data_IF_163822516003
#
_entry.id   IF_163822516003
#
_cell.length_a   1.000
_cell.length_b   1.000
_cell.length_c   1.000
_cell.angle_alpha   90.00
_cell.angle_beta   90.00
_cell.angle_gamma   90.00
#
_symmetry.space_group_name_H-M   'P 1'
#
loop_
_entity.id
_entity.type
_entity.pdbx_description
1 polymer ?
#
# COMPACT_ATOMS: atom_id res chain seq x y z
N UNK A 1 4.51 -17.53 -12.32
CA UNK A 1 4.04 -17.81 -11.07
C UNK A 1 3.85 -16.11 -10.78
N UNK A 2 2.55 -15.93 -10.34
CA UNK A 2 2.68 -14.46 -9.49
C UNK A 2 2.70 -14.15 -8.51
N UNK A 3 3.22 -13.19 -7.81
CA UNK A 3 3.77 -13.44 -6.82
C UNK A 3 2.33 -12.47 -5.79
N UNK A 4 2.25 -12.84 -4.69
CA UNK A 4 0.95 -12.56 -3.81
C UNK A 4 1.47 -11.73 -2.65
N UNK A 5 0.97 -11.03 -2.15
CA UNK A 5 0.67 -10.41 -0.86
C UNK A 5 0.55 -11.62 0.55
N UNK A 6 2.04 -11.90 1.00
CA UNK A 6 1.77 -12.64 2.01
C UNK A 6 1.15 -11.49 2.99
N UNK A 7 1.35 -10.35 3.69
CA UNK A 7 0.88 -9.51 4.73
C UNK A 7 -0.49 -8.91 4.04
N UNK A 8 -1.29 -9.28 3.11
CA UNK A 8 -2.54 -8.48 2.81
C UNK A 8 -3.28 -8.12 3.52
N UNK A 9 -3.70 -9.11 4.54
CA UNK A 9 -4.53 -8.81 5.88
C UNK A 9 -4.44 -7.51 6.53
N UNK A 10 -3.17 -7.79 7.00
CA UNK A 10 -2.37 -6.68 8.13
C UNK A 10 -2.30 -5.47 6.99
N UNK A 11 -2.13 -5.15 6.03
CA UNK A 11 -1.90 -4.30 4.95
C UNK A 11 -3.59 -3.47 4.68
N UNK A 12 -4.56 -4.27 4.55
CA UNK A 12 -5.72 -3.63 3.85
C UNK A 12 -6.66 -3.40 5.56
N UNK A 13 -6.28 -3.97 6.58
CA UNK A 13 -6.70 -3.75 7.96
C UNK A 13 -6.28 -2.52 8.05
N UNK A 14 -5.20 -2.31 8.04
CA UNK A 14 -3.84 -1.15 8.41
C UNK A 14 -4.73 0.15 7.67
N UNK A 15 -5.15 -0.16 6.31
CA UNK A 15 -5.63 0.88 5.40
C UNK A 15 -7.03 1.25 5.87
N UNK A 16 -7.82 0.70 6.61
CA UNK A 16 -8.45 0.81 6.87
C UNK A 16 -8.66 1.86 7.77
N UNK A 17 -8.11 1.74 9.28
CA UNK A 17 -7.66 1.76 10.41
C UNK A 17 -6.90 3.32 10.24
N UNK A 18 -5.88 3.48 9.59
CA UNK A 18 -4.89 4.54 9.25
C UNK A 18 -4.46 4.79 7.84
N UNK A 19 -5.64 4.84 6.92
CA UNK A 19 -5.47 5.11 5.83
C UNK A 19 -4.17 6.31 5.12
N UNK A 20 -3.89 7.13 5.81
CA UNK A 20 -3.02 8.33 5.99
C UNK A 20 -1.35 8.26 5.92
N UNK A 21 -1.43 7.49 7.33
CA UNK A 21 -0.79 6.63 7.79
C UNK A 21 0.00 5.52 6.85
N UNK A 22 -0.38 4.85 6.44
CA UNK A 22 -0.55 3.84 5.72
C UNK A 22 -0.04 4.81 4.15
N UNK A 23 -0.78 5.30 3.70
CA UNK A 23 -0.12 6.32 2.35
C UNK A 23 1.05 6.79 2.53
N UNK A 24 1.64 7.21 3.91
CA UNK A 24 3.00 7.69 4.24
C UNK A 24 3.85 6.55 4.28
N UNK A 25 3.48 5.55 4.88
CA UNK A 25 4.49 4.43 5.56
C UNK A 25 4.96 3.82 3.89
N UNK A 26 4.10 3.76 3.02
CA UNK A 26 3.94 2.73 1.78
C UNK A 26 4.32 3.92 0.67
N UNK A 27 4.83 5.18 0.66
CA UNK A 27 4.89 6.17 -0.40
C UNK A 27 6.06 7.00 -0.14
N UNK A 28 6.33 7.45 1.50
CA UNK A 28 7.48 8.13 2.17
C UNK A 28 8.76 7.42 2.25
N UNK A 29 7.92 6.20 3.62
CA UNK A 29 8.74 5.98 4.50
C UNK A 29 9.91 4.55 3.61
N UNK A 30 9.43 4.28 2.91
CA UNK A 30 9.48 2.63 1.60
C UNK A 30 10.35 3.20 0.76
N UNK A 31 11.75 3.19 0.50
CA UNK A 31 12.43 3.62 -0.12
C UNK A 31 12.64 2.49 -1.84
N UNK A 32 11.82 1.29 -1.38
CA UNK A 32 11.88 0.17 -2.39
C UNK A 32 10.43 0.92 -3.33
N UNK A 33 9.07 1.00 -2.83
CA UNK A 33 7.94 2.12 -3.46
C UNK A 33 8.62 3.09 -4.19
N UNK A 34 9.30 3.54 -3.87
CA UNK A 34 9.64 5.37 -4.16
C UNK A 34 10.44 4.51 -5.84
N UNK A 35 11.08 3.47 -5.83
CA UNK A 35 11.74 3.12 -6.70
C UNK A 35 10.74 3.01 -8.27
N UNK A 36 9.87 2.68 -7.60
CA UNK A 36 8.06 2.28 -8.61
C UNK A 36 7.65 3.63 -9.03
N UNK A 37 7.45 4.61 -7.99
CA UNK A 37 6.47 5.73 -7.51
C UNK A 37 7.23 7.05 -7.13
N UNK A 38 8.68 7.33 -8.04
CA UNK A 38 9.27 8.70 -7.38
C UNK A 38 8.37 9.82 -7.09
N UNK A 39 6.79 10.33 -7.83
CA UNK A 39 6.68 11.19 -7.34
C UNK A 39 4.90 10.22 -7.44
N UNK A 40 4.36 10.77 -6.51
CA UNK A 40 3.29 10.41 -6.25
C UNK A 40 1.92 11.30 -5.78
N UNK A 41 1.08 11.01 -6.19
CA UNK A 41 -0.04 11.93 -5.93
C UNK A 41 -0.97 11.50 -4.45
N UNK A 42 -0.55 12.01 -3.28
CA UNK A 42 -1.31 12.01 -1.55
C UNK A 42 -2.79 11.61 -1.72
N UNK A 43 -3.36 12.40 -2.43
CA UNK A 43 -4.97 12.63 -2.67
C UNK A 43 -5.21 11.18 -3.28
N UNK A 44 -4.77 10.52 -4.65
CA UNK A 44 -4.67 9.43 -5.04
C UNK A 44 -4.49 7.96 -4.14
N UNK A 45 -3.47 8.32 -3.52
CA UNK A 45 -2.73 6.99 -2.88
C UNK A 45 -3.69 7.31 -1.14
N UNK A 46 -4.54 8.17 -0.53
CA UNK A 46 -5.04 7.97 -0.01
C UNK A 46 -6.38 7.33 -0.13
N UNK A 47 -6.96 8.17 -1.36
CA UNK A 47 -8.10 7.39 -1.78
C UNK A 47 -8.02 5.51 -2.03
N UNK A 48 -6.94 5.27 -3.09
CA UNK A 48 -6.72 4.12 -2.85
C UNK A 48 -6.37 3.23 -1.86
N UNK A 49 -5.79 3.75 -0.81
CA UNK A 49 -5.58 2.77 0.82
C UNK A 49 -7.60 2.45 1.15
N UNK A 50 -7.99 3.70 1.40
CA UNK A 50 -9.69 3.40 1.68
C UNK A 50 -10.43 2.76 0.42
N UNK A 51 -10.31 2.77 -0.54
CA UNK A 51 -11.47 2.31 -1.74
C UNK A 51 -10.54 0.35 -1.21
N UNK A 52 -9.16 0.25 -1.47
CA UNK A 52 -8.65 -0.98 -1.36
C UNK A 52 -8.97 -1.75 -0.05
N UNK A 53 -8.96 -1.25 1.12
CA UNK A 53 -9.25 -1.83 2.17
C UNK A 53 -10.90 -2.44 2.62
N UNK A 54 -11.65 -2.22 1.61
CA UNK A 54 -12.89 -2.89 1.37
C UNK A 54 -12.97 -4.15 0.47
N UNK A 55 -11.80 -4.56 -0.06
CA UNK A 55 -11.38 -5.81 -0.84
C UNK A 55 -11.58 -7.08 0.36
N UNK A 56 -12.54 -7.79 0.41
CA UNK A 56 -12.62 -9.10 0.83
C UNK A 56 -12.08 -10.31 1.41
N UNK A 57 -11.12 -9.93 -0.47
CA UNK A 57 -10.28 -11.74 -1.04
C UNK A 57 -8.89 -10.43 -1.18
N UNK A 58 -8.23 -11.50 -1.40
CA UNK A 58 -6.76 -11.25 -1.44
C UNK A 58 -6.42 -10.93 -2.78
N UNK A 59 -6.86 -11.61 -3.73
CA UNK A 59 -6.79 -10.94 -4.84
C UNK A 59 -7.59 -9.60 -5.49
N UNK A 60 -8.96 -9.43 -4.61
CA UNK A 60 -9.55 -8.27 -4.58
C UNK A 60 -8.62 -7.01 -4.17
N UNK A 61 -7.84 -7.15 -3.63
CA UNK A 61 -7.28 -6.01 -2.94
C UNK A 61 -5.81 -5.72 -3.46
N UNK A 62 -5.37 -6.56 -4.16
CA UNK A 62 -3.93 -6.88 -5.00
C UNK A 62 -4.52 -5.97 -6.53
N UNK A 63 -5.52 -6.58 -7.16
CA UNK A 63 -6.29 -6.02 -8.26
C UNK A 63 -6.45 -4.50 -8.01
N UNK A 64 -7.16 -4.12 -6.71
CA UNK A 64 -7.08 -2.75 -6.35
C UNK A 64 -6.35 -1.85 -6.61
N UNK A 65 -4.82 -2.39 -5.97
CA UNK A 65 -3.81 -1.37 -5.85
C UNK A 65 -3.32 -1.73 -6.93
N UNK A 66 -3.48 -2.43 -7.98
CA UNK A 66 -2.80 -2.38 -9.59
C UNK A 66 -3.20 -1.61 -9.79
N UNK A 67 -4.98 -1.36 -10.06
CA UNK A 67 -5.94 -0.25 -10.76
C UNK A 67 -5.03 1.25 -9.97
N UNK A 68 -5.10 0.84 -9.02
CA UNK A 68 -4.81 2.63 -8.67
C UNK A 68 -3.26 3.08 -8.70
N UNK A 69 -2.30 2.00 -8.88
CA UNK A 69 -0.86 2.48 -9.45
C UNK A 69 -0.79 3.66 -10.59
N UNK A 70 -1.45 3.73 -11.50
CA UNK A 70 -1.32 4.52 -12.34
C UNK A 70 -1.60 6.19 -12.28
N UNK A 71 -3.12 6.14 -11.09
CA UNK A 71 -3.42 7.00 -10.62
C UNK A 71 -3.08 7.59 -9.42
N UNK A 72 -2.22 6.55 -8.82
CA UNK A 72 -1.43 7.16 -7.67
C UNK A 72 0.15 7.41 -7.81
N UNK A 73 1.02 7.32 -8.70
CA UNK A 73 1.84 7.66 -9.47
C UNK A 73 2.57 8.72 -10.64
N UNK A 74 1.54 9.38 -10.60
CA UNK A 74 1.34 10.25 -11.86
C UNK A 74 1.74 9.91 -13.18
N UNK A 75 1.80 8.61 -13.33
CA UNK A 75 1.95 8.00 -14.59
C UNK A 75 0.67 8.15 -15.26
N UNK A 76 1.15 9.24 -15.83
CA UNK A 76 -0.35 9.15 -17.18
C UNK A 76 0.40 8.43 -18.27
N UNK A 77 -0.41 7.03 -18.64
CA UNK A 77 0.05 5.89 -19.03
C UNK A 77 0.71 5.12 -18.74
N UNK A 78 0.99 4.34 -17.79
CA UNK A 78 1.34 3.14 -17.10
C UNK A 78 0.53 2.55 -16.55
N UNK A 79 -1.00 2.13 -17.07
CA UNK A 79 -0.89 0.67 -17.32
C UNK A 79 -0.21 0.58 -18.34
N UNK A 80 0.95 0.57 -18.81
CA UNK A 80 1.02 -0.30 -19.66
C UNK A 80 0.84 -1.48 -20.14
N UNK A 81 0.30 -2.18 -20.87
CA UNK A 81 -0.25 -3.77 -20.82
C UNK A 81 1.29 -4.28 -20.42
N UNK A 82 2.06 -3.76 -20.60
CA UNK A 82 3.42 -4.27 -20.08
C UNK A 82 4.30 -4.09 -19.39
N UNK A 83 3.42 -4.02 -18.02
CA UNK A 83 3.42 -3.83 -16.29
C UNK A 83 3.96 -5.84 -15.97
N UNK A 84 5.07 -5.78 -16.74
CA UNK A 84 5.46 -7.62 -17.25
C UNK A 84 5.47 -8.09 -15.65
N UNK A 85 5.00 -9.83 -15.50
CA UNK A 85 4.65 -10.50 -14.46
C UNK A 85 5.96 -10.19 -13.35
N UNK A 86 7.01 -9.63 -13.82
CA UNK A 86 7.89 -9.54 -12.26
C UNK A 86 8.08 -7.68 -12.22
N UNK A 87 7.48 -7.22 -12.68
CA UNK A 87 7.32 -5.38 -12.33
C UNK A 87 5.94 -6.10 -11.10
N UNK A 88 4.98 -6.39 -11.51
CA UNK A 88 3.94 -6.47 -10.54
C UNK A 88 4.09 -7.38 -9.41
N UNK A 89 5.23 -8.73 -9.41
CA UNK A 89 5.72 -9.16 -8.55
C UNK A 89 6.83 -8.28 -7.85
N UNK A 90 7.97 -7.46 -8.06
CA UNK A 90 8.32 -6.33 -7.46
C UNK A 90 7.73 -5.44 -6.47
N UNK A 91 6.73 -4.80 -7.29
CA UNK A 91 5.66 -4.01 -7.20
C UNK A 91 4.98 -4.68 -5.38
N UNK A 92 4.82 -5.75 -5.68
CA UNK A 92 4.12 -6.50 -4.03
C UNK A 92 5.36 -6.94 -2.86
N UNK A 93 6.18 -7.68 -3.51
CA UNK A 93 7.34 -7.51 -2.46
C UNK A 93 7.76 -5.77 -1.97
N UNK A 94 7.18 -5.21 -2.69
CA UNK A 94 7.58 -3.57 -2.52
C UNK A 94 6.57 -2.89 -0.96
N UNK A 95 5.23 -3.54 -1.48
CA UNK A 95 3.96 -3.74 -0.83
C UNK A 95 4.19 -4.74 0.59
N UNK A 96 4.50 -6.18 0.68
CA UNK A 96 5.28 -6.97 1.80
C UNK A 96 6.15 -5.96 2.48
N UNK A 97 7.12 -5.80 2.24
CA UNK A 97 7.86 -5.10 3.25
C UNK A 97 7.01 -4.03 4.10
N UNK A 98 6.77 -2.87 3.05
CA UNK A 98 5.78 -1.86 3.89
C UNK A 98 4.92 -2.53 5.09
N UNK A 99 4.26 -3.84 4.81
CA UNK A 99 3.38 -5.07 5.89
C UNK A 99 4.28 -5.08 6.79
N UNK A 100 5.03 -5.39 6.48
CA UNK A 100 5.90 -5.91 7.76
C UNK A 100 6.74 -4.88 8.58
N UNK A 101 6.76 -3.92 8.15
CA UNK A 101 6.93 -2.38 8.65
C UNK A 101 6.05 -1.92 9.55
N UNK A 102 4.69 -1.89 9.17
CA UNK A 102 3.47 -1.78 9.17
C UNK A 102 3.21 -2.54 10.65
N UNK A 103 3.62 -3.71 10.60
CA UNK A 103 3.16 -5.29 11.67
C UNK A 103 4.06 -4.66 12.83
N UNK A 104 5.90 -4.30 12.37
CA UNK A 104 6.89 -4.24 13.52
C UNK A 104 6.32 -2.99 14.37
N UNK A 105 5.89 -1.96 13.47
CA UNK A 105 5.12 -0.73 14.20
C UNK A 105 3.88 -0.74 15.11
N UNK A 106 3.05 -2.01 14.27
CA UNK A 106 1.78 -2.30 15.23
C UNK A 106 1.79 -3.22 16.30
N UNK A 107 3.00 -3.81 16.46
CA UNK A 107 3.50 -4.63 17.66
C UNK A 107 4.48 -3.67 18.71
N UNK A 108 5.49 -3.43 17.93
CA UNK A 108 6.18 -2.12 19.02
C UNK A 108 5.15 -1.13 19.65
N UNK A 109 4.11 -1.00 18.85
CA UNK A 109 3.19 -0.15 19.50
C UNK A 109 1.79 -0.26 20.16
N UNK A 110 1.51 -1.18 20.27
CA UNK A 110 0.44 -2.52 21.02
C UNK A 110 -0.53 -1.70 21.15
N UNK A 111 -1.63 -2.26 20.97
CA UNK A 111 -2.90 -1.43 20.65
C UNK A 111 -3.53 -0.78 22.01
N UNK A 112 -2.69 -0.94 23.12
CA UNK A 112 -3.33 -0.21 24.37
C UNK A 112 -3.07 1.55 24.43
N UNK A 113 -2.80 2.57 23.46
CA UNK A 113 -2.17 3.67 24.05
C UNK A 113 -2.08 4.45 22.55
N UNK A 114 -2.81 4.20 21.51
CA UNK A 114 -3.09 5.45 20.33
C UNK A 114 -4.73 5.68 20.47
N UNK A 115 -5.38 6.24 21.34
CA UNK A 115 -6.71 6.55 21.22
C UNK A 115 -6.96 6.64 19.92
N UNK A 116 -8.23 6.63 19.20
CA UNK A 116 -8.90 6.91 17.71
C UNK A 116 -8.84 8.59 17.60
N UNK A 117 -7.52 9.22 17.19
CA UNK A 117 -7.71 10.48 16.84
C UNK A 117 -6.17 11.21 16.69
N UNK A 118 -5.46 10.70 17.30
CA UNK A 118 -3.93 11.76 16.88
C UNK A 118 -3.47 10.84 15.86
N UNK A 119 -3.48 11.14 14.36
CA UNK A 119 -2.45 10.84 13.20
C UNK A 119 -1.54 11.67 13.65
N UNK A 120 -0.15 10.82 13.96
CA UNK A 120 1.06 11.94 13.89
C UNK A 120 1.07 12.75 12.42
N UNK A 121 1.05 14.01 12.30
CA UNK A 121 1.46 14.97 11.03
C UNK A 121 3.02 14.81 10.94
#
# INVERSE_FOLDING_TARGET
MVYHLRYWKQVRDFCEIYPRWTTRTAFVDNPKLKEFCPVYNHNEAFKAAVDCSKATTQEGFEACLLRYFAEVCKKAHVLDPDLGPKQVDEYFKAWDRAGEEIIKDYEEHDYKKRKPGREPW
#
